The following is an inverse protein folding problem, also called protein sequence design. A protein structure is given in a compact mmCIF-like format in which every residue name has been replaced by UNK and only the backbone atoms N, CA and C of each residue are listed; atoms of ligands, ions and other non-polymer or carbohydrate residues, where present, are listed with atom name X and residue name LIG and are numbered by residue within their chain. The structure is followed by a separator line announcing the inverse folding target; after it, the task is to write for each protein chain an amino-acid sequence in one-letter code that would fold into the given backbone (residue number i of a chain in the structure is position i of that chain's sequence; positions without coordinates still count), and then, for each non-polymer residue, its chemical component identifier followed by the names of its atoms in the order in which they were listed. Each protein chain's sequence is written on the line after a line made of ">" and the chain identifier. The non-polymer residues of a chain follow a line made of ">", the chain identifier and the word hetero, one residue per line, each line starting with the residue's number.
data_IF_237156896901
#
_entry.id   IF_237156896901
#
_cell.length_a   1.000
_cell.length_b   1.000
_cell.length_c   1.000
_cell.angle_alpha   90.00
_cell.angle_beta   90.00
_cell.angle_gamma   90.00
#
_symmetry.space_group_name_H-M   'P 1'
#
loop_
_entity.id
_entity.type
_entity.pdbx_description
1 polymer ?
#
# COMPACT_ATOMS: atom_id res chain seq x y z
N UNK A 1 -34.47 18.83 10.93
CA UNK A 1 -33.19 18.15 10.99
C UNK A 1 -33.81 17.58 13.02
N UNK A 2 -34.01 16.41 13.58
CA UNK A 2 -33.59 16.00 13.99
C UNK A 2 -32.59 16.30 14.98
N UNK A 3 -32.32 16.41 15.68
CA UNK A 3 -30.70 16.89 16.99
C UNK A 3 -30.63 15.41 16.87
N UNK A 4 -29.54 15.06 16.22
CA UNK A 4 -28.91 13.54 16.94
C UNK A 4 -28.38 13.38 18.38
N UNK A 5 -29.16 11.99 18.71
CA UNK A 5 -29.40 12.01 20.06
C UNK A 5 -27.41 11.73 20.78
N UNK A 6 -27.53 12.26 21.79
CA UNK A 6 -26.16 12.21 22.35
C UNK A 6 -25.67 11.24 22.42
N UNK A 7 -26.56 9.56 22.23
CA UNK A 7 -26.07 8.54 22.18
C UNK A 7 -25.40 8.04 20.66
N UNK A 8 -26.10 8.19 19.69
CA UNK A 8 -25.78 8.36 18.19
C UNK A 8 -24.31 8.85 18.41
N UNK A 9 -24.11 10.57 18.87
CA UNK A 9 -22.84 10.89 18.91
C UNK A 9 -21.51 10.17 19.49
N UNK A 10 -21.89 8.90 20.64
CA UNK A 10 -21.35 8.40 21.54
C UNK A 10 -20.94 7.20 20.58
N UNK A 11 -21.92 6.78 19.89
CA UNK A 11 -21.57 5.46 19.13
C UNK A 11 -20.64 5.57 17.64
N UNK A 12 -21.10 7.10 17.40
CA UNK A 12 -20.08 6.80 16.08
C UNK A 12 -18.55 7.13 16.65
N UNK A 13 -18.40 8.20 18.05
CA UNK A 13 -17.13 7.95 18.23
C UNK A 13 -16.52 7.38 19.00
N UNK A 14 -17.10 6.55 19.51
CA UNK A 14 -16.77 4.66 19.58
C UNK A 14 -16.02 3.73 18.49
N UNK A 15 -17.44 4.07 17.41
CA UNK A 15 -16.95 3.32 16.13
C UNK A 15 -15.57 3.91 15.17
N UNK A 16 -15.30 5.17 15.43
CA UNK A 16 -14.35 6.17 14.57
C UNK A 16 -12.86 5.24 15.41
N UNK A 17 -13.07 5.69 16.69
CA UNK A 17 -11.64 5.31 17.66
C UNK A 17 -11.33 3.32 17.25
N UNK A 18 -12.30 2.71 17.00
CA UNK A 18 -12.23 1.21 16.25
C UNK A 18 -11.89 1.01 15.50
N UNK A 19 -12.18 1.98 14.36
CA UNK A 19 -12.00 2.30 13.12
C UNK A 19 -10.54 2.24 12.90
N UNK A 20 -10.32 3.47 13.69
CA UNK A 20 -8.71 3.94 13.76
C UNK A 20 -7.76 3.18 14.24
N UNK A 21 -7.84 2.55 15.64
CA UNK A 21 -6.83 1.41 15.96
C UNK A 21 -6.72 -0.11 15.07
N UNK A 22 -7.86 -0.26 14.54
CA UNK A 22 -7.56 -1.23 13.45
C UNK A 22 -6.60 -0.91 12.20
N UNK A 23 -6.75 0.79 11.57
CA UNK A 23 -5.93 1.40 10.46
C UNK A 23 -4.23 1.23 11.20
N UNK A 24 -4.14 1.40 12.37
CA UNK A 24 -2.81 1.34 13.35
C UNK A 24 -2.64 -0.20 13.09
N UNK A 25 -3.14 -1.25 13.48
CA UNK A 25 -2.70 -2.57 13.31
C UNK A 25 -2.61 -3.01 11.76
N UNK A 26 -3.43 -2.34 11.15
CA UNK A 26 -3.34 -2.45 9.20
C UNK A 26 -1.57 -1.96 9.03
N UNK A 27 -1.67 -0.64 9.81
CA UNK A 27 -0.18 -0.33 9.13
C UNK A 27 0.74 -0.96 10.04
N UNK A 28 0.82 -1.43 10.84
CA UNK A 28 2.14 -2.25 11.64
C UNK A 28 1.69 -3.66 10.91
N UNK A 29 0.73 -3.97 9.94
CA UNK A 29 1.13 -5.07 9.33
C UNK A 29 1.86 -5.24 7.83
N UNK A 30 1.35 -3.83 7.41
CA UNK A 30 1.89 -3.69 5.84
C UNK A 30 3.28 -3.24 5.86
N UNK A 31 3.56 -2.73 7.33
CA UNK A 31 5.35 -2.27 7.26
C UNK A 31 6.11 -3.67 7.25
N UNK A 32 5.60 -4.86 7.70
CA UNK A 32 6.33 -6.10 7.88
C UNK A 32 5.97 -6.71 6.50
N UNK A 33 5.34 -6.32 5.91
CA UNK A 33 5.33 -7.50 4.64
C UNK A 33 6.70 -7.57 3.88
N UNK A 34 6.41 -8.80 3.02
CA UNK A 34 7.99 -8.70 2.42
C UNK A 34 7.57 -8.34 0.76
N UNK A 35 6.54 -8.93 0.60
CA UNK A 35 5.92 -9.52 -0.84
C UNK A 35 4.62 -8.35 -1.21
N UNK A 36 5.03 -7.66 -2.81
CA UNK A 36 3.94 -7.00 -3.19
C UNK A 36 2.28 -7.76 -3.09
N UNK A 37 2.25 -8.90 -3.46
CA UNK A 37 1.07 -9.58 -3.48
C UNK A 37 1.09 -9.44 -2.23
N UNK A 38 1.87 -9.11 -0.90
CA UNK A 38 0.66 -9.07 0.37
C UNK A 38 0.43 -7.83 0.60
N UNK A 39 1.64 -6.83 0.38
CA UNK A 39 1.33 -5.35 0.40
C UNK A 39 0.00 -5.04 -0.10
N UNK A 40 0.35 -5.67 -1.74
CA UNK A 40 -1.58 -5.17 -2.18
C UNK A 40 -2.95 -5.60 -1.24
N UNK A 41 -2.92 -6.56 -1.05
CA UNK A 41 -3.91 -7.32 -0.08
C UNK A 41 -4.16 -6.97 0.71
N UNK A 42 -3.02 -6.19 1.35
CA UNK A 42 -3.44 -5.53 3.12
C UNK A 42 -3.85 -3.75 2.72
N UNK A 43 -3.25 -3.16 1.91
CA UNK A 43 -3.56 -2.05 1.35
C UNK A 43 -5.28 -2.16 0.76
N UNK A 44 -6.02 -3.06 0.21
CA UNK A 44 -7.22 -3.59 0.03
C UNK A 44 -8.07 -4.00 1.09
N UNK A 45 -8.29 -4.59 2.03
CA UNK A 45 -8.47 -5.30 2.95
C UNK A 45 -9.05 -4.35 4.20
N UNK A 46 -9.26 -3.10 4.14
CA UNK A 46 -9.90 -2.24 5.07
C UNK A 46 -10.90 -1.50 4.41
N UNK A 47 -12.21 -1.78 4.52
CA UNK A 47 -13.34 -0.94 3.68
C UNK A 47 -13.54 -0.26 4.99
N UNK A 48 -13.67 1.37 4.60
CA UNK A 48 -14.79 2.05 5.56
C UNK A 48 -16.27 2.00 5.68
N UNK A 49 -16.04 2.01 6.51
CA UNK A 49 -17.67 1.40 7.67
C UNK A 49 -18.72 2.38 6.72
N UNK A 50 -19.47 2.82 6.73
CA UNK A 50 -20.87 3.64 6.16
C UNK A 50 -21.19 4.43 7.11
N UNK A 51 -21.48 4.11 8.07
CA UNK A 51 -21.36 4.62 9.40
C UNK A 51 -21.20 6.10 9.85
N UNK A 52 -19.90 5.61 9.87
CA UNK A 52 -18.29 6.65 9.97
C UNK A 52 -18.02 7.37 8.52
N UNK A 53 -18.62 7.09 7.53
CA UNK A 53 -17.76 7.79 6.30
C UNK A 53 -17.87 9.01 6.35
N UNK A 54 -18.77 9.50 6.31
CA UNK A 54 -18.20 11.54 6.83
C UNK A 54 -17.52 12.21 7.86
N UNK A 55 -16.91 10.89 9.01
CA UNK A 55 -16.35 11.04 10.32
C UNK A 55 -14.60 11.10 9.48
N UNK A 56 -14.37 12.85 9.67
CA UNK A 56 -13.08 13.17 9.04
C UNK A 56 -11.63 12.02 9.53
N UNK A 57 -11.60 11.69 11.03
CA UNK A 57 -10.46 11.19 11.54
C UNK A 57 -10.63 9.78 11.11
N UNK A 58 -11.87 9.05 10.65
CA UNK A 58 -11.66 8.08 9.78
C UNK A 58 -11.28 7.75 8.64
N UNK A 59 -11.30 9.01 7.60
CA UNK A 59 -11.07 9.21 6.25
C UNK A 59 -9.41 8.86 6.53
N UNK A 60 -9.04 10.20 7.33
CA UNK A 60 -7.59 10.59 7.27
C UNK A 60 -6.74 8.90 8.01
N UNK A 61 -7.28 8.39 8.69
CA UNK A 61 -6.68 6.85 9.29
C UNK A 61 -6.61 6.04 8.22
N UNK A 62 -7.78 5.80 6.96
CA UNK A 62 -7.92 5.07 5.73
C UNK A 62 -6.43 5.84 5.19
N UNK A 63 -6.95 6.84 4.99
CA UNK A 63 -5.64 7.34 4.13
C UNK A 63 -3.95 6.86 4.46
N UNK A 64 -4.07 7.17 5.74
CA UNK A 64 -2.10 6.64 6.12
C UNK A 64 -2.19 5.01 5.97
N UNK A 65 -2.98 4.57 6.21
CA UNK A 65 -2.80 3.00 5.76
C UNK A 65 -2.87 3.18 4.44
N UNK A 66 -3.48 3.74 3.50
CA UNK A 66 -3.15 3.53 1.57
C UNK A 66 -1.70 4.41 1.20
N UNK A 67 -1.66 5.41 2.40
CA UNK A 67 0.34 6.22 2.17
C UNK A 67 1.07 5.33 2.60
N UNK A 68 1.26 4.58 3.93
CA UNK A 68 1.88 3.27 4.24
C UNK A 68 2.39 2.34 3.26
N UNK A 69 0.99 1.85 2.68
CA UNK A 69 1.14 0.61 1.73
C UNK A 69 1.86 0.93 0.63
N UNK A 70 1.57 2.61 0.07
CA UNK A 70 2.38 2.84 -1.23
C UNK A 70 4.22 2.76 -0.84
N UNK A 71 4.33 3.29 0.31
CA UNK A 71 5.93 3.52 0.56
C UNK A 71 6.28 2.46 0.90
N UNK A 72 5.66 1.09 1.47
CA UNK A 72 6.46 0.08 1.64
C UNK A 72 6.58 -0.57 0.34
N UNK A 73 5.64 -0.71 -0.81
CA UNK A 73 5.20 -1.18 -2.40
C UNK A 73 6.90 -0.30 -2.60
N UNK A 74 6.80 0.91 -2.62
CA UNK A 74 8.05 1.90 -3.15
C UNK A 74 9.09 0.92 -2.85
N UNK A 75 9.65 0.37 -1.32
CA UNK A 75 10.51 -0.29 -0.44
C UNK A 75 11.06 -1.14 -1.21
N UNK A 76 9.99 -1.93 -1.54
CA UNK A 76 10.37 -3.67 -2.51
C UNK A 76 10.62 -3.71 -3.55
N UNK A 77 9.93 -2.17 -4.46
CA UNK A 77 10.42 -2.17 -5.56
C UNK A 77 11.68 -1.59 -6.17
N UNK A 78 12.28 -1.03 -4.72
CA UNK A 78 13.57 -0.33 -4.93
C UNK A 78 15.01 -1.72 -4.52
N UNK A 79 14.47 -2.10 -3.75
CA UNK A 79 15.24 -3.55 -3.21
C UNK A 79 15.28 -4.42 -4.44
N UNK A 80 14.18 -4.60 -5.25
CA UNK A 80 14.48 -5.25 -6.58
C UNK A 80 14.97 -5.07 -7.40
N UNK A 81 14.85 -3.66 -7.70
CA UNK A 81 16.21 -3.06 -8.70
C UNK A 81 17.47 -3.05 -8.24
N UNK A 82 17.50 -2.79 -6.91
CA UNK A 82 19.22 -3.08 -6.64
C UNK A 82 19.70 -4.16 -6.59
N UNK A 83 18.76 -4.92 -6.36
CA UNK A 83 19.22 -6.66 -6.65
C UNK A 83 19.42 -6.97 -8.10
N UNK A 84 18.79 -6.68 -8.89
CA UNK A 84 19.27 -6.22 -10.59
C UNK A 84 20.45 -5.82 -10.63
N UNK A 85 20.48 -4.82 -10.38
CA UNK A 85 21.91 -3.73 -10.77
C UNK A 85 22.73 -4.44 -10.26
N UNK A 86 22.72 -5.49 -9.21
CA UNK A 86 23.91 -5.85 -8.61
C UNK A 86 23.81 -7.52 -9.53
N UNK A 87 23.12 -7.63 -9.94
CA UNK A 87 23.27 -9.03 -10.63
C UNK A 87 24.34 -9.47 -11.76
N UNK A 88 24.84 -10.82 -12.03
CA UNK A 88 25.18 -10.70 -13.20
C UNK A 88 24.52 -10.89 -14.47
N UNK A 89 24.94 -10.85 -15.50
CA UNK A 89 24.47 -10.66 -17.04
C UNK A 89 23.66 -11.94 -16.95
N UNK A 90 24.03 -12.77 -17.01
CA UNK A 90 23.19 -14.19 -17.01
C UNK A 90 21.93 -14.29 -16.10
N UNK A 91 21.95 -13.68 -14.94
CA UNK A 91 20.92 -13.75 -14.32
C UNK A 91 19.91 -13.11 -14.35
N UNK A 92 20.43 -11.60 -15.04
CA UNK A 92 19.39 -10.15 -14.82
C UNK A 92 18.12 -10.59 -15.74
N UNK A 93 18.35 -10.88 -17.29
CA UNK A 93 17.14 -11.03 -17.59
C UNK A 93 16.06 -12.67 -16.42
N UNK A 94 16.22 -12.80 -16.37
CA UNK A 94 15.23 -13.99 -15.45
C UNK A 94 14.93 -13.20 -14.20
N UNK A 95 15.86 -12.47 -13.48
CA UNK A 95 15.22 -11.47 -12.18
C UNK A 95 14.13 -10.09 -12.77
N UNK A 96 14.16 -9.74 -14.09
CA UNK A 96 13.75 -8.77 -14.98
C UNK A 96 12.09 -9.58 -15.00
N UNK A 97 11.86 -10.71 -15.17
CA UNK A 97 10.94 -11.09 -15.71
C UNK A 97 9.96 -11.49 -14.04
N UNK A 98 10.83 -11.75 -13.31
CA UNK A 98 10.06 -12.24 -12.24
C UNK A 98 10.04 -10.48 -11.18
N UNK A 99 10.49 -9.65 -11.74
CA UNK A 99 10.09 -8.34 -11.14
C UNK A 99 8.74 -8.06 -11.57
N UNK A 100 8.56 -7.78 -13.03
CA UNK A 100 7.48 -7.50 -13.73
C UNK A 100 6.21 -8.76 -12.85
N UNK A 101 6.70 -9.99 -13.40
CA UNK A 101 5.50 -10.74 -12.32
C UNK A 101 5.16 -10.53 -11.15
N UNK A 102 6.20 -9.73 -10.16
CA UNK A 102 5.97 -9.44 -8.64
C UNK A 102 4.86 -8.28 -9.02
N UNK A 103 5.44 -7.11 -9.66
CA UNK A 103 4.70 -6.07 -9.87
C UNK A 103 3.26 -6.21 -10.47
N UNK A 104 2.74 -6.94 -11.21
CA UNK A 104 1.61 -7.26 -11.62
C UNK A 104 0.57 -7.29 -10.77
N UNK A 105 0.81 -8.00 -9.29
CA UNK A 105 0.27 -7.90 -8.24
C UNK A 105 -0.04 -6.32 -7.67
N UNK A 106 0.59 -5.28 -7.95
CA UNK A 106 0.05 -4.30 -7.71
C UNK A 106 -1.09 -3.98 -8.05
N UNK A 107 -2.19 -3.41 -7.03
CA UNK A 107 -3.50 -3.74 -7.94
C UNK A 107 -4.69 -2.44 -6.78
N UNK A 108 -5.67 -1.72 -7.36
CA UNK A 108 -6.33 -0.77 -6.79
C UNK A 108 -5.65 0.19 -6.82
N UNK A 109 -5.19 0.85 -5.12
CA UNK A 109 -4.53 2.22 -5.48
C UNK A 109 -3.45 1.94 -5.88
N UNK A 110 -2.90 0.82 -5.93
CA UNK A 110 -1.28 0.79 -6.02
C UNK A 110 -0.96 0.28 -7.31
N UNK A 111 -1.94 0.11 -7.84
CA UNK A 111 -1.89 -0.04 -9.99
C UNK A 111 -0.59 1.01 -10.36
N UNK A 112 -0.90 2.61 -9.98
CA UNK A 112 -0.28 3.34 -11.08
C UNK A 112 1.55 3.03 -10.33
N UNK A 113 1.80 2.47 -9.21
CA UNK A 113 3.19 2.14 -9.41
C UNK A 113 3.82 1.18 -10.13
N UNK A 114 3.04 0.47 -11.33
CA UNK A 114 3.84 -0.54 -11.94
C UNK A 114 4.51 0.10 -12.47
N UNK A 115 3.67 1.85 -13.09
CA UNK A 115 4.47 2.36 -14.55
C UNK A 115 5.50 2.83 -13.82
N UNK A 116 5.21 3.59 -12.59
CA UNK A 116 6.92 3.97 -11.76
C UNK A 116 7.45 3.49 -12.04
N UNK A 117 7.77 2.16 -11.12
CA UNK A 117 9.03 0.39 -10.96
C UNK A 117 8.94 0.47 -12.73
N UNK A 118 8.51 0.61 -13.86
CA UNK A 118 9.43 0.50 -15.07
C UNK A 118 9.83 1.94 -15.58
N UNK A 119 9.22 2.79 -15.09
CA UNK A 119 10.21 3.76 -15.21
C UNK A 119 11.79 3.82 -14.43
N UNK A 120 11.89 3.52 -13.20
CA UNK A 120 12.59 3.50 -12.45
C UNK A 120 13.69 2.11 -12.49
N UNK A 121 13.23 0.83 -13.17
CA UNK A 121 13.96 0.35 -14.01
C UNK A 121 14.89 0.55 -14.99
N UNK A 122 14.13 1.28 -16.15
CA UNK A 122 14.33 1.58 -17.61
C UNK A 122 15.89 2.24 -17.65
N UNK A 123 15.59 3.59 -16.20
CA UNK A 123 16.85 4.24 -15.88
C UNK A 123 17.96 3.63 -15.38
N UNK A 124 17.58 2.41 -14.32
CA UNK A 124 18.79 1.94 -14.23
C UNK A 124 19.39 0.96 -15.10
N UNK A 125 18.61 0.41 -15.78
CA UNK A 125 19.47 -0.28 -17.34
C UNK A 125 20.39 0.31 -17.89
N UNK A 126 20.04 2.25 -18.11
CA UNK A 126 20.65 2.89 -19.19
C UNK A 126 22.21 3.20 -18.04
N UNK A 127 22.08 3.12 -16.85
CA UNK A 127 23.27 2.72 -15.99
C UNK A 127 24.08 1.76 -15.87
N UNK A 128 23.86 0.98 -16.34
CA UNK A 128 24.65 -0.66 -16.34
C UNK A 128 25.48 -0.59 -17.85
N UNK A 129 24.39 -0.30 -18.91
CA UNK A 129 24.95 -0.29 -20.13
C UNK A 129 25.68 0.88 -20.36
#
# INVERSE_FOLDING_TARGET
>A
MALRDPVDKNLIRMEVRRFTARCDAQIASIERADTLREVARLATSMPLPYAISAEYSARDALRMVQTRAEDRARELIQEQIQNFVRAEDNLREKQKRSMFDSWANLTGPLGPLRTWAQSKLAVAEQQIG
#
